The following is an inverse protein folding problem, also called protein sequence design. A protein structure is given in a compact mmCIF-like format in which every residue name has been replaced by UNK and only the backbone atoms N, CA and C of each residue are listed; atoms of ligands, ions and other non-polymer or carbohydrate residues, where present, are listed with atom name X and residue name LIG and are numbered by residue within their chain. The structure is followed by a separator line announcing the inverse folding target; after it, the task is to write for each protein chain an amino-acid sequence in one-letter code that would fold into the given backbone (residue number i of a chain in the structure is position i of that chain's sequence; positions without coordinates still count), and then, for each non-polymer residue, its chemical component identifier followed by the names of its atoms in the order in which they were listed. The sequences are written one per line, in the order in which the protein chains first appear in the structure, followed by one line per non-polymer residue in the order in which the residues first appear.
data_IF_315262087229
#
_entry.id   IF_315262087229
#
_cell.length_a   1.000
_cell.length_b   1.000
_cell.length_c   1.000
_cell.angle_alpha   90.00
_cell.angle_beta   90.00
_cell.angle_gamma   90.00
#
_symmetry.space_group_name_H-M   'P 1'
#
loop_
_entity.id
_entity.type
_entity.pdbx_description
1 polymer ?
#
# COMPACT_ATOMS: atom_id res chain seq x y z
N UNK A 1 21.55 18.28 0.26
CA UNK A 1 20.71 17.33 0.06
C UNK A 1 19.48 17.35 -0.45
N UNK A 2 19.15 16.60 -1.50
CA UNK A 2 17.53 16.81 -2.40
C UNK A 2 16.20 15.60 -2.03
N UNK A 3 15.88 15.35 -1.43
CA UNK A 3 15.14 14.75 -0.65
C UNK A 3 13.57 15.73 -1.26
N UNK A 4 12.69 15.16 -1.78
CA UNK A 4 11.61 15.23 -2.27
C UNK A 4 10.70 15.06 -1.08
N UNK A 5 10.50 15.43 -0.35
CA UNK A 5 9.82 15.12 0.73
C UNK A 5 9.33 16.95 1.51
N UNK A 6 8.04 16.62 2.12
CA UNK A 6 6.86 17.86 3.23
C UNK A 6 7.90 18.12 4.13
N UNK A 7 8.07 17.00 4.97
CA UNK A 7 7.94 16.51 6.47
C UNK A 7 8.16 15.34 6.76
N UNK A 8 9.68 14.78 7.45
CA UNK A 8 9.65 13.48 7.64
C UNK A 8 9.01 12.95 8.75
N UNK A 9 8.23 13.36 9.36
CA UNK A 9 6.88 12.77 10.04
C UNK A 9 5.74 12.48 9.22
N UNK A 10 5.15 13.01 8.46
CA UNK A 10 4.29 12.68 7.59
C UNK A 10 4.99 11.62 5.64
N UNK A 11 5.98 11.35 5.74
CA UNK A 11 6.81 10.91 4.54
C UNK A 11 5.56 9.89 4.22
N UNK A 12 5.86 8.64 5.28
CA UNK A 12 4.94 7.43 5.22
C UNK A 12 3.39 7.79 4.49
N UNK A 13 2.57 8.60 4.76
CA UNK A 13 1.52 9.12 5.10
C UNK A 13 1.02 10.01 3.31
N UNK A 14 2.02 10.47 3.48
CA UNK A 14 2.32 11.32 2.06
C UNK A 14 2.35 10.25 0.73
N UNK A 15 3.21 9.35 1.23
CA UNK A 15 3.73 8.59 0.44
C UNK A 15 2.48 7.58 -0.23
N UNK A 16 1.89 6.81 1.16
CA UNK A 16 0.59 5.70 0.53
C UNK A 16 -0.45 6.79 -0.15
N UNK A 17 -0.74 8.00 0.70
CA UNK A 17 -1.57 8.72 0.05
C UNK A 17 -1.66 8.83 -1.59
N UNK A 18 -0.44 9.39 -2.02
CA UNK A 18 -0.47 9.43 -3.43
C UNK A 18 -0.60 8.00 -4.18
N UNK A 19 0.13 6.66 -3.21
CA UNK A 19 0.10 5.59 -4.15
C UNK A 19 -1.24 5.55 -4.65
N UNK A 20 -2.26 5.61 -3.56
CA UNK A 20 -3.68 4.56 -3.71
C UNK A 20 -4.54 5.97 -4.80
N UNK A 21 -3.92 7.02 -4.72
CA UNK A 21 -4.61 8.31 -5.68
C UNK A 21 -4.15 7.83 -7.19
N UNK A 22 -2.54 7.20 -7.06
CA UNK A 22 -2.18 6.97 -8.67
C UNK A 22 -2.77 5.23 -8.90
N UNK A 23 -3.84 4.36 -8.05
CA UNK A 23 -3.99 3.00 -8.10
C UNK A 23 -5.34 3.15 -7.58
N UNK A 24 -6.86 3.43 -8.36
CA UNK A 24 -7.77 3.05 -8.50
C UNK A 24 -8.34 2.09 -7.17
N UNK A 25 -7.84 1.04 -8.18
CA UNK A 25 -8.02 -0.47 -7.35
C UNK A 25 -7.61 -0.59 -6.20
N UNK A 26 -6.95 0.03 -5.57
CA UNK A 26 -6.05 0.00 -3.92
C UNK A 26 -7.02 0.65 -3.17
N UNK A 27 -7.39 0.33 -1.81
CA UNK A 27 -7.68 1.07 -0.50
C UNK A 27 -6.79 1.02 0.42
N UNK A 28 -6.25 2.38 1.29
CA UNK A 28 -5.51 2.28 2.41
C UNK A 28 -6.42 2.39 3.53
N UNK A 29 -5.86 1.42 4.18
CA UNK A 29 -6.30 1.59 5.61
C UNK A 29 -5.36 2.25 6.92
N UNK A 30 -5.92 3.61 7.44
CA UNK A 30 -4.62 4.04 8.31
C UNK A 30 -4.66 3.55 9.61
N UNK A 31 -5.69 2.99 10.30
CA UNK A 31 -5.35 2.22 11.37
C UNK A 31 -6.10 1.02 11.69
N UNK A 32 -5.11 0.08 11.74
CA UNK A 32 -3.59 -0.19 11.26
C UNK A 32 -3.54 0.16 10.15
N UNK A 33 -1.85 0.55 9.66
CA UNK A 33 -1.83 0.52 8.36
C UNK A 33 -1.36 -0.66 7.09
N UNK A 34 -2.58 -0.61 6.09
CA UNK A 34 -2.36 -1.28 5.36
C UNK A 34 -2.89 -1.33 4.20
N UNK A 35 -2.67 -1.86 3.00
CA UNK A 35 -3.21 -1.69 1.71
C UNK A 35 -4.01 -2.84 0.52
N UNK A 36 -5.31 -2.55 0.44
CA UNK A 36 -5.53 -4.06 -0.41
C UNK A 36 -6.55 -3.03 -1.53
N UNK A 37 -6.90 -4.33 -2.47
CA UNK A 37 -7.43 -4.61 -3.71
C UNK A 37 -8.82 -4.11 -2.87
N UNK A 38 -9.03 -2.67 -3.58
CA UNK A 38 -10.74 -2.50 -3.66
C UNK A 38 -11.72 -3.37 -3.74
N UNK A 39 -11.46 -3.97 -5.07
CA UNK A 39 -12.30 -5.21 -5.80
C UNK A 39 -12.04 -6.37 -5.16
N UNK A 40 -12.74 -7.01 -3.95
CA UNK A 40 -12.21 -8.53 -4.13
C UNK A 40 -12.90 -9.52 -5.17
N UNK A 41 -11.82 -10.94 -5.54
CA UNK A 41 -12.92 -11.66 -6.49
C UNK A 41 -13.70 -12.37 -6.31
N UNK A 42 -15.12 -11.97 -7.24
CA UNK A 42 -15.73 -12.44 -7.10
C UNK A 42 -16.19 -14.20 -7.23
N UNK A 43 -14.89 -14.96 -7.25
CA UNK A 43 -15.00 -16.00 -7.00
C UNK A 43 -14.24 -16.28 -5.48
N UNK A 44 -14.70 -17.60 -4.62
CA UNK A 44 -13.47 -17.70 -3.56
C UNK A 44 -12.38 -18.26 -3.57
N UNK A 45 -11.12 -17.73 -3.65
CA UNK A 45 -10.12 -17.42 -3.97
C UNK A 45 -8.75 -17.52 -2.68
N UNK A 46 -7.77 -17.91 -2.65
CA UNK A 46 -6.84 -17.72 -1.29
C UNK A 46 -5.82 -16.48 -1.59
N UNK A 47 -6.26 -15.73 -0.51
CA UNK A 47 -5.85 -14.65 -0.16
C UNK A 47 -4.11 -14.76 -0.17
N UNK A 48 -3.43 -14.10 -0.71
CA UNK A 48 -1.61 -14.19 -0.61
C UNK A 48 -1.72 -12.56 -0.10
N UNK A 49 -0.85 -12.48 1.52
CA UNK A 49 -0.36 -11.68 1.88
C UNK A 49 1.07 -11.46 2.24
N UNK A 50 1.76 -9.87 2.28
CA UNK A 50 2.99 -9.77 1.88
C UNK A 50 3.37 -8.28 2.55
N UNK A 51 4.08 -8.49 3.74
CA UNK A 51 4.55 -7.00 4.07
C UNK A 51 5.81 -7.26 4.66
N UNK A 52 6.34 -5.64 5.17
CA UNK A 52 7.53 -5.13 5.49
C UNK A 52 7.71 -3.90 5.77
N UNK A 53 8.90 -3.55 6.26
CA UNK A 53 9.32 -1.90 7.09
C UNK A 53 9.48 -1.02 5.56
N UNK A 54 8.67 0.30 6.06
CA UNK A 54 9.43 1.12 4.87
C UNK A 54 10.12 1.78 4.53
N UNK A 55 10.86 1.78 3.28
CA UNK A 55 12.09 2.17 3.08
C UNK A 55 13.34 1.46 2.32
N UNK A 56 12.96 -0.08 1.67
CA UNK A 56 13.38 -0.53 0.58
C UNK A 56 12.78 -0.17 -0.98
N UNK A 57 13.15 0.14 -1.68
CA UNK A 57 12.18 0.81 -2.95
C UNK A 57 11.31 0.50 -3.60
N UNK A 58 10.27 -1.14 -2.44
CA UNK A 58 9.01 -1.24 -2.83
C UNK A 58 8.96 -1.09 -1.17
N UNK A 59 7.77 -0.38 -1.03
CA UNK A 59 6.75 -0.26 -0.35
C UNK A 59 6.01 -1.47 -0.58
N UNK A 60 6.30 -2.32 -0.03
CA UNK A 60 4.87 -3.40 -0.13
C UNK A 60 3.94 -3.42 1.19
N UNK A 61 3.33 -2.19 1.13
CA UNK A 61 2.62 -2.52 2.06
C UNK A 61 0.94 -3.73 1.77
N UNK A 62 1.51 -4.58 2.55
CA UNK A 62 0.07 -5.99 2.53
C UNK A 62 -0.17 -6.33 1.18
N UNK A 63 0.40 -6.77 0.32
CA UNK A 63 -0.75 -6.93 -1.00
C UNK A 63 -0.94 -8.12 -0.81
N UNK A 64 -2.49 -7.56 -0.68
CA UNK A 64 -3.25 -9.05 -0.54
C UNK A 64 -3.67 -9.19 -1.97
N UNK A 65 -3.32 -10.57 -2.19
CA UNK A 65 -3.74 -11.68 -3.70
C UNK A 65 -3.65 -11.03 -4.66
N UNK A 66 -2.12 -11.71 -4.57
CA UNK A 66 -1.48 -11.90 -6.37
C UNK A 66 -2.16 -13.57 -6.74
N UNK A 67 -2.61 -12.92 -7.93
CA UNK A 67 -3.77 -14.20 -8.48
C UNK A 67 -2.80 -15.46 -8.56
N UNK A 68 -2.86 -16.70 -7.74
CA UNK A 68 -2.49 -18.21 -8.36
C UNK A 68 -4.00 -18.57 -8.81
#
# INVERSE_FOLDING_TARGET
MKKLINSIETVLDEQLSGFVKAHSDLTLNTEPVYIYRTTPSNQPKVALISGGGSGTSQCTPVLSVKEC
#
